data_IF_602851601040
#
_entry.id   IF_602851601040
#
_cell.length_a   1.000
_cell.length_b   1.000
_cell.length_c   1.000
_cell.angle_alpha   90.00
_cell.angle_beta   90.00
_cell.angle_gamma   90.00
#
_symmetry.space_group_name_H-M   'P 1'
#
loop_
_entity.id
_entity.type
_entity.pdbx_description
1 polymer ?
#
# COMPACT_ATOMS: atom_id res chain seq x y z
N UNK A 1 -10.62 7.26 -7.66
CA UNK A 1 -9.21 6.50 -7.55
C UNK A 1 -7.92 7.04 -7.47
N UNK A 2 -7.31 7.84 -7.68
CA UNK A 2 -5.73 8.24 -7.63
C UNK A 2 -5.87 8.57 -6.65
N UNK A 3 -6.85 10.16 -6.46
CA UNK A 3 -6.64 10.36 -4.46
C UNK A 3 -7.21 9.92 -3.11
N UNK A 4 -8.19 8.44 -3.83
CA UNK A 4 -8.54 7.66 -2.84
C UNK A 4 -7.47 6.86 -2.11
N UNK A 5 -6.10 6.43 -3.23
CA UNK A 5 -5.15 5.82 -3.41
C UNK A 5 -3.89 6.31 -2.16
N UNK A 6 -4.14 7.51 -2.77
CA UNK A 6 -3.20 8.44 -2.19
C UNK A 6 -3.06 8.95 -0.59
N UNK A 7 -5.21 9.29 -0.75
CA UNK A 7 -5.39 9.17 0.86
C UNK A 7 -5.45 8.01 1.53
N UNK A 8 -5.54 6.53 1.10
CA UNK A 8 -4.82 5.18 1.91
C UNK A 8 -3.44 5.18 1.79
N UNK A 9 -2.90 5.26 1.00
CA UNK A 9 -1.59 5.49 1.25
C UNK A 9 -0.81 6.25 2.75
N UNK A 10 -1.52 7.64 2.45
CA UNK A 10 -1.03 8.56 4.02
C UNK A 10 -1.40 7.75 4.87
N UNK A 11 -2.61 7.47 5.20
CA UNK A 11 -3.08 7.03 6.11
C UNK A 11 -2.35 5.48 6.57
N UNK A 12 -2.04 4.79 5.79
CA UNK A 12 -0.69 3.53 6.02
C UNK A 12 0.40 3.85 6.62
N UNK A 13 1.02 4.87 6.16
CA UNK A 13 1.80 5.69 6.57
C UNK A 13 1.78 6.42 8.24
N UNK A 14 0.58 7.15 7.78
CA UNK A 14 0.35 8.11 9.48
C UNK A 14 0.52 6.34 10.42
N UNK A 15 -0.90 5.75 10.50
CA UNK A 15 -0.65 4.58 11.08
C UNK A 15 0.90 3.45 11.77
N UNK A 16 1.45 3.46 10.74
CA UNK A 16 2.80 2.85 11.23
C UNK A 16 4.00 4.17 12.10
N UNK A 17 3.61 4.90 11.59
CA UNK A 17 4.47 6.38 12.36
C UNK A 17 3.67 6.47 13.81
N UNK A 18 2.53 6.49 14.00
CA UNK A 18 1.42 6.07 15.58
C UNK A 18 1.91 5.21 16.14
N UNK A 19 2.18 3.80 15.87
CA UNK A 19 2.39 2.91 16.70
C UNK A 19 4.00 2.53 16.64
N UNK A 20 4.89 3.71 16.16
CA UNK A 20 6.39 3.77 15.97
C UNK A 20 6.91 2.48 15.13
N UNK A 21 6.35 1.81 14.61
CA UNK A 21 6.49 0.70 13.82
C UNK A 21 7.90 1.17 12.46
N UNK A 22 9.23 0.30 12.24
CA UNK A 22 9.79 0.94 10.97
C UNK A 22 10.54 -0.66 10.74
N UNK A 23 10.50 -0.31 9.16
CA UNK A 23 10.84 -1.12 8.33
C UNK A 23 12.02 -1.31 8.70
N UNK A 24 12.19 -3.10 8.57
CA UNK A 24 13.36 -3.91 8.30
C UNK A 24 14.50 -3.19 7.07
N UNK A 25 15.68 -3.13 7.46
CA UNK A 25 16.75 -2.65 6.47
C UNK A 25 16.90 -3.59 5.35
N UNK A 26 16.52 -4.88 5.26
CA UNK A 26 16.46 -5.93 4.32
C UNK A 26 15.36 -5.84 3.53
N UNK A 27 14.54 -5.28 4.01
CA UNK A 27 12.81 -4.79 3.46
C UNK A 27 13.10 -4.22 1.75
N UNK A 28 12.70 -4.69 0.71
CA UNK A 28 12.62 -3.99 -0.27
C UNK A 28 11.45 -2.93 -0.66
N UNK A 29 10.46 -3.41 0.26
CA UNK A 29 9.24 -2.95 -0.23
C UNK A 29 8.60 -2.29 1.38
N UNK A 30 8.22 -0.75 1.43
CA UNK A 30 7.67 -0.40 2.79
C UNK A 30 6.38 -1.26 3.47
N UNK A 31 6.36 -1.57 4.54
CA UNK A 31 5.05 -2.28 5.43
C UNK A 31 3.80 -1.32 4.42
N UNK A 32 4.09 0.53 4.51
CA UNK A 32 2.87 1.58 3.94
C UNK A 32 2.80 0.79 2.36
N UNK A 33 3.78 0.62 1.46
CA UNK A 33 3.42 -0.23 0.54
C UNK A 33 2.87 -1.67 0.42
N UNK A 34 3.00 -2.42 1.73
CA UNK A 34 2.58 -3.62 1.27
C UNK A 34 0.98 -3.64 1.74
N UNK A 35 0.75 -2.52 2.69
CA UNK A 35 -0.48 -2.44 2.88
C UNK A 35 -1.32 -2.01 2.66
N UNK A 36 -0.65 -0.73 1.12
CA UNK A 36 -2.00 -0.40 0.35
C UNK A 36 -2.13 -1.45 -0.65
N UNK A 37 -1.58 -2.94 -0.73
CA UNK A 37 -2.04 -3.64 -1.67
C UNK A 37 -3.17 -4.49 -1.39
N UNK A 38 -3.42 -4.88 0.01
CA UNK A 38 -4.43 -4.94 0.57
C UNK A 38 -6.30 -4.13 0.47
N UNK A 39 -5.50 -2.83 0.81
CA UNK A 39 -6.59 -2.10 1.21
C UNK A 39 -7.21 -1.59 -0.37
N UNK A 40 -6.44 -1.39 -1.39
CA UNK A 40 -6.52 -1.01 -3.04
C UNK A 40 -7.47 -2.22 -3.61
N UNK A 41 -6.86 -3.71 -2.90
CA UNK A 41 -7.42 -4.83 -3.14
C UNK A 41 -9.03 -5.36 -2.83
N UNK A 42 -9.29 -4.86 -1.56
CA UNK A 42 -10.83 -4.56 -0.88
C UNK A 42 -11.61 -3.85 -1.63
N UNK A 43 -11.19 -2.33 -1.53
CA UNK A 43 -11.79 -1.75 -2.21
C UNK A 43 -12.13 -1.56 -4.27
N UNK A 44 -11.14 -1.74 -4.51
CA UNK A 44 -11.28 -1.50 -6.51
C UNK A 44 -11.11 -2.83 -7.19
N UNK A 45 -10.49 -4.15 -6.44
CA UNK A 45 -10.65 -5.48 -6.85
C UNK A 45 -11.26 -6.70 -6.33
N UNK A 46 -12.12 -6.44 -5.52
CA UNK A 46 -13.02 -7.57 -4.97
C UNK A 46 -12.45 -8.56 -3.91
N UNK A 47 -10.97 -7.39 -3.17
CA UNK A 47 -10.18 -8.34 -2.74
C UNK A 47 -8.66 -9.18 -3.27
N UNK A 48 -8.83 -9.73 -4.24
CA UNK A 48 -7.81 -9.84 -5.46
C UNK A 48 -6.33 -8.89 -4.99
N UNK A 49 -5.81 -9.75 -4.15
CA UNK A 49 -4.23 -8.99 -3.84
C UNK A 49 -3.48 -8.92 -5.37
N UNK A 50 -3.22 -10.31 -6.51
CA UNK A 50 -2.29 -10.09 -7.41
C UNK A 50 -2.96 -8.70 -7.95
N UNK A 51 -4.17 -9.10 -8.30
CA UNK A 51 -4.80 -7.54 -9.49
C UNK A 51 -4.16 -6.24 -8.79
N UNK A 52 -4.54 -6.35 -7.36
CA UNK A 52 -3.78 -4.98 -7.37
C UNK A 52 -2.57 -4.41 -7.26
N UNK A 53 -1.48 -5.44 -6.66
CA UNK A 53 -0.31 -5.27 -6.62
C UNK A 53 0.70 -4.76 -7.88
N UNK A 54 -0.37 -5.54 -9.00
CA UNK A 54 0.38 -5.42 -10.55
C UNK A 54 -0.34 -3.89 -11.09
N UNK A 55 -1.59 -3.66 -10.70
CA UNK A 55 -1.90 -2.42 -10.86
C UNK A 55 -1.06 -0.65 -10.38
N UNK A 56 -0.97 -1.16 -9.08
CA UNK A 56 0.19 -0.20 -8.00
C UNK A 56 1.50 -0.36 -8.64
N UNK A 57 1.74 -1.55 -9.15
CA UNK A 57 3.34 -1.11 -9.87
C UNK A 57 3.76 -0.87 -11.05
N UNK A 58 2.47 -1.09 -11.87
CA UNK A 58 2.15 -0.52 -13.17
C UNK A 58 2.14 1.42 -13.22
N UNK A 59 1.38 1.47 -11.94
CA UNK A 59 1.23 3.01 -12.27
C UNK A 59 1.87 3.15 -11.08
N UNK A 60 3.11 2.78 -10.82
CA UNK A 60 4.44 3.68 -9.28
C UNK A 60 4.03 3.67 -8.34
N UNK A 61 3.10 3.59 -7.82
CA UNK A 61 2.73 3.51 -6.40
C UNK A 61 3.77 2.77 -5.38
N UNK A 62 4.02 1.29 -6.09
CA UNK A 62 4.82 0.78 -5.03
C UNK A 62 6.10 -0.06 -6.52
N UNK A 63 7.30 -0.73 -5.86
CA UNK A 63 8.28 -1.00 -6.52
C UNK A 63 7.82 -2.33 -6.36
#
# INVERSE_FOLDING_TARGET
>A
MRTEIVTIYCLCVECLAAIGYRDDRQATLTAAEVMIVALVAVRFFEGYLESSRKFLAERRYMR
#
